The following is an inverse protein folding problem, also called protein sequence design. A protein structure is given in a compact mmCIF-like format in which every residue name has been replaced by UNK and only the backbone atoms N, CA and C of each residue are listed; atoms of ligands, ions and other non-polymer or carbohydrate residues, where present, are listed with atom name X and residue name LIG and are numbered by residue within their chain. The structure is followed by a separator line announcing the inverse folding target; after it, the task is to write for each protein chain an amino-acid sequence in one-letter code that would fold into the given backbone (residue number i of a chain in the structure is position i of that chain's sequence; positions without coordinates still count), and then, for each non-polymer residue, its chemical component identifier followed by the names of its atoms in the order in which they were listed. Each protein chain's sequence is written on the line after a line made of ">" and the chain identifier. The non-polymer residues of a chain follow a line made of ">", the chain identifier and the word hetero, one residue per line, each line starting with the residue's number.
data_IF_649256225314
#
_entry.id   IF_649256225314
#
_cell.length_a   1.000
_cell.length_b   1.000
_cell.length_c   1.000
_cell.angle_alpha   90.00
_cell.angle_beta   90.00
_cell.angle_gamma   90.00
#
_symmetry.space_group_name_H-M   'P 1'
#
loop_
_entity.id
_entity.type
_entity.pdbx_description
1 polymer ?
#
# COMPACT_ATOMS: atom_id res chain seq x y z
N UNK A 1 -21.35 12.56 11.54
CA UNK A 1 -19.87 12.89 10.85
C UNK A 1 -19.00 11.79 11.43
N UNK A 2 -19.68 11.24 12.16
CA UNK A 2 -18.97 9.52 12.86
C UNK A 2 -19.15 8.46 12.16
N UNK A 3 -19.80 8.36 11.14
CA UNK A 3 -20.08 6.64 10.49
C UNK A 3 -19.37 7.05 9.26
N UNK A 4 -19.24 7.79 8.51
CA UNK A 4 -18.18 8.21 7.54
C UNK A 4 -16.61 7.91 7.93
N UNK A 5 -16.15 8.44 8.98
CA UNK A 5 -14.88 8.08 9.44
C UNK A 5 -14.43 7.03 10.38
N UNK A 6 -15.76 6.19 10.63
CA UNK A 6 -15.33 4.99 11.41
C UNK A 6 -15.58 3.74 10.07
N UNK A 7 -16.10 3.90 8.91
CA UNK A 7 -16.34 3.31 8.03
C UNK A 7 -14.66 3.17 6.95
N UNK A 8 -14.37 4.72 7.33
CA UNK A 8 -12.82 4.49 6.33
C UNK A 8 -11.72 4.13 7.00
N UNK A 9 -12.18 4.13 8.48
CA UNK A 9 -10.74 3.56 9.71
C UNK A 9 -10.81 2.35 9.75
N UNK A 10 -12.37 1.51 9.58
CA UNK A 10 -12.11 0.10 9.23
C UNK A 10 -11.76 -0.55 8.24
N UNK A 11 -12.34 0.73 7.02
CA UNK A 11 -11.89 -0.01 5.25
C UNK A 11 -10.32 0.44 4.78
N UNK A 12 -9.18 1.29 6.15
CA UNK A 12 -8.10 1.26 5.85
C UNK A 12 -7.74 -0.18 7.43
N UNK A 13 -7.95 -0.60 8.48
CA UNK A 13 -7.81 -1.41 9.06
C UNK A 13 -7.62 -2.56 7.94
N UNK A 14 -8.73 -3.24 7.29
CA UNK A 14 -8.56 -3.81 5.94
C UNK A 14 -8.47 -3.42 4.90
N UNK A 15 -6.80 -3.41 4.14
CA UNK A 15 -6.61 -2.88 3.18
C UNK A 15 -7.16 -3.78 1.88
N UNK A 16 -7.15 -5.23 2.12
CA UNK A 16 -8.26 -6.45 1.33
C UNK A 16 -9.53 -6.07 0.68
N UNK A 17 -10.65 -4.94 1.60
CA UNK A 17 -12.13 -4.68 1.18
C UNK A 17 -11.59 -3.36 0.27
N UNK A 18 -11.16 -2.54 0.18
CA UNK A 18 -10.95 -2.06 -0.62
C UNK A 18 -10.76 -2.42 -2.07
N UNK A 19 -9.79 -3.17 -2.10
CA UNK A 19 -9.15 -3.85 -3.29
C UNK A 19 -10.06 -4.76 -3.49
N UNK A 20 -10.87 -5.66 -3.00
CA UNK A 20 -12.01 -6.47 -3.28
C UNK A 20 -13.35 -5.92 -4.13
N UNK A 21 -13.46 -5.06 -3.38
CA UNK A 21 -15.11 -3.73 -3.62
C UNK A 21 -14.03 -3.29 -4.84
N UNK A 22 -13.19 -2.54 -5.40
CA UNK A 22 -13.02 -2.04 -6.85
C UNK A 22 -12.42 -3.00 -8.29
N UNK A 23 -11.97 -4.22 -7.62
CA UNK A 23 -11.81 -4.44 -8.67
C UNK A 23 -13.45 -5.53 -8.95
N UNK A 24 -14.22 -6.16 -7.90
CA UNK A 24 -15.46 -6.48 -8.32
C UNK A 24 -16.42 -5.37 -9.04
N UNK A 25 -16.32 -4.07 -8.57
CA UNK A 25 -16.75 -2.86 -9.14
C UNK A 25 -16.83 -2.52 -10.68
N UNK A 26 -15.41 -2.94 -11.14
CA UNK A 26 -14.95 -2.09 -12.01
C UNK A 26 -14.86 -3.68 -13.25
N UNK A 27 -14.75 -4.48 -12.92
CA UNK A 27 -15.21 -5.84 -12.97
C UNK A 27 -16.56 -6.41 -14.13
N UNK A 28 -17.54 -5.96 -13.13
CA UNK A 28 -18.76 -5.83 -13.32
C UNK A 28 -19.02 -4.79 -14.28
N UNK A 29 -18.32 -3.77 -14.59
CA UNK A 29 -18.81 -2.62 -15.68
C UNK A 29 -18.12 -2.95 -16.86
N UNK A 30 -16.71 -3.14 -16.83
CA UNK A 30 -16.09 -3.16 -17.68
C UNK A 30 -15.21 -4.48 -18.53
N UNK A 31 -15.78 -5.19 -17.88
CA UNK A 31 -15.47 -7.17 -18.03
C UNK A 31 -13.64 -7.20 -18.25
N UNK A 32 -13.39 -5.92 -18.00
CA UNK A 32 -11.96 -6.27 -18.59
C UNK A 32 -11.04 -6.46 -16.99
N UNK A 33 -11.18 -8.11 -16.71
CA UNK A 33 -9.85 -8.21 -15.51
C UNK A 33 -8.64 -7.61 -15.15
N UNK A 34 -7.89 -7.25 -16.36
CA UNK A 34 -6.28 -6.72 -16.40
C UNK A 34 -6.63 -5.55 -15.99
N UNK A 35 -7.87 -4.35 -16.73
CA UNK A 35 -7.80 -3.04 -16.35
C UNK A 35 -8.31 -2.87 -14.86
N UNK A 36 -9.18 -3.95 -13.99
CA UNK A 36 -9.78 -3.72 -12.96
C UNK A 36 -8.96 -4.01 -11.81
N UNK A 37 -8.04 -5.38 -11.92
CA UNK A 37 -7.14 -5.44 -11.11
C UNK A 37 -5.85 -3.43 -10.96
N UNK A 38 -5.85 -3.68 -11.92
CA UNK A 38 -4.95 -2.31 -12.16
C UNK A 38 -5.34 -1.17 -11.26
N UNK A 39 -6.77 -0.82 -11.42
CA UNK A 39 -7.37 0.49 -11.13
C UNK A 39 -7.34 0.03 -9.37
N UNK A 40 -7.91 -1.50 -8.79
CA UNK A 40 -7.69 -2.41 -7.63
C UNK A 40 -6.55 -1.80 -6.96
N UNK A 41 -5.31 -2.13 -7.66
CA UNK A 41 -4.03 -2.10 -7.06
C UNK A 41 -3.71 -0.37 -6.52
N UNK A 42 -4.17 0.26 -7.62
CA UNK A 42 -3.76 1.60 -7.65
C UNK A 42 -4.84 2.30 -6.39
N UNK A 43 -5.44 2.01 -6.11
CA UNK A 43 -6.86 2.56 -5.31
C UNK A 43 -6.36 1.89 -3.42
N UNK A 44 -6.36 0.36 -3.71
CA UNK A 44 -5.21 -0.24 -2.31
C UNK A 44 -4.38 0.48 -1.99
N UNK A 45 -3.49 0.67 -2.58
CA UNK A 45 -1.83 1.05 -2.43
C UNK A 45 -2.33 2.56 -1.54
N UNK A 46 -2.94 3.47 -1.69
CA UNK A 46 -3.28 4.28 -0.51
C UNK A 46 -3.51 4.09 0.21
N UNK A 47 -5.06 3.28 0.48
CA UNK A 47 -4.76 2.95 2.02
C UNK A 47 -3.66 1.88 2.73
N UNK A 48 -3.05 0.90 1.78
CA UNK A 48 -1.98 0.29 2.24
C UNK A 48 -0.90 1.30 2.99
N UNK A 49 -0.68 2.12 2.32
CA UNK A 49 0.32 3.25 2.87
C UNK A 49 0.33 3.58 4.25
N UNK A 50 -1.04 4.38 4.01
CA UNK A 50 -1.90 4.75 5.22
C UNK A 50 -1.71 3.62 6.56
N UNK A 51 -1.83 2.35 6.13
CA UNK A 51 -2.12 1.29 7.34
C UNK A 51 -0.67 0.89 7.73
N UNK A 52 0.52 0.98 6.91
CA UNK A 52 1.27 0.20 7.33
C UNK A 52 1.65 1.58 8.11
N UNK A 53 2.36 2.75 7.69
CA UNK A 53 2.51 3.78 8.77
C UNK A 53 1.73 3.79 10.08
N UNK A 54 0.18 3.73 10.04
CA UNK A 54 0.08 4.08 11.38
C UNK A 54 0.54 2.20 12.27
N UNK A 55 0.14 1.24 11.91
CA UNK A 55 0.78 -0.22 11.99
C UNK A 55 2.66 0.10 12.56
N UNK A 56 3.24 0.58 11.72
CA UNK A 56 4.68 0.84 12.07
C UNK A 56 4.32 1.72 13.22
N UNK A 57 3.97 2.75 13.52
CA UNK A 57 3.62 3.76 14.53
C UNK A 57 3.14 3.22 15.77
N UNK A 58 2.50 2.60 15.97
CA UNK A 58 1.71 1.62 17.06
C UNK A 58 2.28 0.90 17.32
N UNK A 59 3.39 -0.40 16.31
CA UNK A 59 4.72 -1.18 16.90
C UNK A 59 5.49 -0.81 17.77
N UNK A 60 5.78 0.41 17.10
CA UNK A 60 7.57 1.19 17.68
C UNK A 60 7.30 2.30 18.02
N UNK A 61 6.01 2.78 18.43
CA UNK A 61 5.62 4.04 19.24
C UNK A 61 6.32 5.29 18.63
N UNK A 62 6.29 5.24 17.64
CA UNK A 62 7.15 6.44 16.57
C UNK A 62 6.19 7.14 15.84
N UNK A 63 6.68 8.37 15.04
CA UNK A 63 5.71 9.14 14.08
C UNK A 63 6.12 8.53 12.81
N UNK A 64 7.09 8.07 12.78
CA UNK A 64 8.28 7.84 11.41
C UNK A 64 7.28 7.10 10.40
N UNK A 65 6.39 6.23 10.38
CA UNK A 65 6.27 5.48 9.57
C UNK A 65 5.79 6.06 8.47
N UNK A 66 5.13 7.10 7.90
CA UNK A 66 5.11 8.29 6.97
C UNK A 66 6.18 7.88 6.25
N UNK A 67 7.35 9.27 6.67
CA UNK A 67 7.98 9.50 6.56
C UNK A 67 9.26 8.26 5.72
N UNK A 68 9.01 6.88 6.57
CA UNK A 68 10.02 5.70 6.25
C UNK A 68 9.43 5.41 4.98
N UNK A 69 7.91 5.14 4.60
CA UNK A 69 7.24 5.03 3.29
C UNK A 69 7.93 5.78 2.34
N UNK A 70 7.72 7.30 2.45
CA UNK A 70 8.00 8.20 1.62
C UNK A 70 9.07 8.40 1.25
N UNK A 71 10.26 8.13 1.87
CA UNK A 71 11.93 8.11 2.00
C UNK A 71 12.13 6.88 0.77
N UNK A 72 11.41 5.26 0.98
CA UNK A 72 11.51 4.27 0.20
C UNK A 72 10.64 4.37 -1.12
N UNK A 73 9.83 5.06 -1.03
CA UNK A 73 9.22 5.43 -2.29
C UNK A 73 10.46 6.47 -3.42
N UNK A 74 10.88 7.91 -2.57
CA UNK A 74 11.83 8.25 -3.07
C UNK A 74 13.21 7.47 -3.90
N UNK A 75 13.73 6.67 -3.34
CA UNK A 75 14.65 6.13 -3.35
C UNK A 75 14.14 5.00 -4.66
N UNK A 76 13.15 4.32 -4.14
CA UNK A 76 12.87 3.80 -5.75
C UNK A 76 12.88 4.47 -6.90
N UNK A 77 12.15 6.03 -6.76
CA UNK A 77 12.19 6.42 -7.98
C UNK A 77 13.57 6.77 -8.49
N UNK A 78 14.44 7.10 -7.52
CA UNK A 78 15.78 7.46 -8.05
C UNK A 78 16.71 6.08 -8.58
N UNK A 79 16.16 4.77 -8.24
CA UNK A 79 16.98 3.52 -8.61
C UNK A 79 16.52 3.26 -9.90
N UNK A 80 15.03 3.45 -10.12
CA UNK A 80 14.66 2.93 -10.98
C UNK A 80 14.39 3.58 -12.15
N UNK A 81 14.38 4.98 -11.98
CA UNK A 81 14.54 5.94 -12.94
C UNK A 81 15.89 6.20 -13.29
N UNK A 82 16.94 6.38 -12.66
CA UNK A 82 18.57 5.64 -13.14
C UNK A 82 18.64 4.87 -13.95
N UNK A 83 18.20 3.63 -13.35
CA UNK A 83 18.14 1.96 -14.30
C UNK A 83 17.71 2.57 -15.54
N UNK A 84 16.85 2.98 -15.54
CA UNK A 84 15.62 3.72 -17.32
C UNK A 84 16.11 3.81 -17.83
N UNK A 85 16.89 5.45 -17.01
CA UNK A 85 17.80 6.26 -18.36
C UNK A 85 19.05 5.16 -18.91
N UNK A 86 19.77 4.54 -17.68
CA UNK A 86 20.56 4.07 -18.74
C UNK A 86 20.47 3.31 -19.52
N UNK A 87 19.12 2.14 -19.58
CA UNK A 87 18.94 0.58 -20.17
C UNK A 87 18.53 1.33 -21.82
N UNK A 88 17.43 2.32 -21.38
CA UNK A 88 16.33 2.78 -22.51
C UNK A 88 17.20 3.84 -23.39
N UNK A 89 17.96 4.59 -22.63
CA UNK A 89 18.44 6.33 -23.46
C UNK A 89 16.75 7.45 -23.06
N UNK A 90 15.30 6.54 -23.11
CA UNK A 90 14.34 7.50 -22.96
C UNK A 90 13.67 7.38 -21.88
N UNK A 91 13.19 8.18 -20.83
CA UNK A 91 12.35 7.89 -19.56
C UNK A 91 11.08 7.93 -20.56
N UNK A 92 10.13 7.36 -20.29
CA UNK A 92 8.77 7.07 -20.05
C UNK A 92 8.41 7.23 -18.75
N UNK A 93 8.61 8.38 -18.22
CA UNK A 93 7.60 8.57 -16.65
C UNK A 93 6.52 7.98 -16.39
N UNK A 94 5.75 7.57 -17.60
CA UNK A 94 4.14 7.37 -17.48
C UNK A 94 4.75 5.77 -16.57
N UNK A 95 5.28 5.21 -17.87
CA UNK A 95 5.73 3.56 -17.64
C UNK A 95 6.54 3.63 -16.43
N UNK A 96 7.13 4.06 -16.33
CA UNK A 96 8.19 4.10 -14.79
C UNK A 96 7.18 4.54 -13.83
N UNK A 97 6.11 5.45 -13.23
CA UNK A 97 5.48 5.57 -12.36
C UNK A 97 4.27 4.91 -11.79
N UNK A 98 3.90 3.97 -13.02
CA UNK A 98 3.12 2.55 -13.04
C UNK A 98 3.92 1.45 -12.42
N UNK A 99 5.67 1.32 -13.23
CA UNK A 99 5.92 0.18 -12.37
C UNK A 99 6.35 0.53 -10.61
N UNK A 100 6.54 1.58 -10.42
CA UNK A 100 7.05 1.95 -8.91
C UNK A 100 5.41 2.08 -8.36
N UNK A 101 4.65 2.19 -8.38
CA UNK A 101 3.47 2.55 -8.03
C UNK A 101 3.13 0.76 -7.85
N UNK A 102 3.45 -0.18 -8.50
CA UNK A 102 2.71 -1.78 -8.35
C UNK A 102 3.56 -2.08 -7.87
N UNK A 103 5.23 -1.97 -8.01
CA UNK A 103 5.76 -2.35 -6.82
C UNK A 103 5.75 -1.98 -5.07
N UNK A 104 5.36 -0.37 -4.70
CA UNK A 104 4.93 -0.02 -3.43
C UNK A 104 3.70 -0.70 -3.55
N UNK A 105 2.51 -1.51 -3.83
CA UNK A 105 1.05 -2.27 -3.75
C UNK A 105 2.19 -3.44 -3.07
N UNK A 106 2.90 -4.17 -4.09
CA UNK A 106 3.69 -5.76 -3.56
C UNK A 106 4.05 -5.24 -1.98
N UNK A 107 5.05 -4.28 -2.02
CA UNK A 107 5.79 -3.65 -0.87
C UNK A 107 5.13 -3.94 0.88
N UNK A 108 4.39 -2.61 0.36
CA UNK A 108 3.20 -2.19 1.29
C UNK A 108 1.91 -3.78 1.77
N UNK A 109 1.88 -4.43 0.63
CA UNK A 109 0.85 -5.29 1.25
C UNK A 109 1.63 -6.27 1.89
N UNK A 110 3.05 -6.57 1.67
CA UNK A 110 3.71 -7.80 2.48
C UNK A 110 4.42 -6.89 4.12
N UNK A 111 4.74 -5.78 4.14
CA UNK A 111 4.87 -5.19 5.30
C UNK A 111 3.72 -5.03 5.66
N UNK A 112 2.41 -4.79 5.55
CA UNK A 112 1.62 -5.03 6.37
C UNK A 112 1.27 -6.30 7.01
N UNK A 113 1.25 -7.49 6.12
CA UNK A 113 1.19 -8.44 6.79
C UNK A 113 1.94 -8.99 7.94
N UNK A 114 3.86 -8.75 7.58
CA UNK A 114 4.36 -8.25 8.80
C UNK A 114 4.36 -7.96 10.30
N UNK A 115 3.77 -6.95 9.78
CA UNK A 115 3.56 -5.78 11.22
C UNK A 115 2.22 -6.26 11.81
N UNK A 116 1.23 -6.38 10.72
CA UNK A 116 -0.20 -7.11 11.43
C UNK A 116 0.16 -8.57 12.47
N UNK A 117 1.41 -9.04 12.07
CA UNK A 117 1.52 -10.73 12.96
C UNK A 117 2.97 -10.03 13.82
N UNK A 118 3.44 -9.31 14.04
CA UNK A 118 4.28 -8.49 14.80
C UNK A 118 3.49 -7.70 16.24
N UNK A 119 2.43 -7.18 15.59
CA UNK A 119 1.18 -6.75 16.33
C UNK A 119 0.18 -7.37 17.54
N UNK A 120 -0.05 -8.66 16.31
CA UNK A 120 -0.89 -9.63 17.17
C UNK A 120 -0.12 -10.50 18.34
N UNK A 121 1.67 -10.67 17.92
CA UNK A 121 2.36 -11.60 18.39
C UNK A 121 2.25 -10.59 19.71
N UNK A 122 2.75 -9.43 20.01
CA UNK A 122 3.13 -8.51 20.95
C UNK A 122 1.90 -7.98 21.73
N UNK A 123 0.48 -8.04 21.38
CA UNK A 123 -1.01 -7.94 22.49
C UNK A 123 -0.70 -9.70 22.70
N UNK A 124 -0.40 -10.71 22.35
CA UNK A 124 -0.82 -11.94 23.09
C UNK A 124 -0.05 -12.05 23.85
N UNK A 125 1.57 -11.51 24.04
CA UNK A 125 2.35 -11.94 25.32
C UNK A 125 1.88 -11.01 25.78
N UNK A 126 1.60 -9.86 25.95
CA UNK A 126 1.05 -8.30 26.32
C UNK A 126 -0.06 -9.14 27.80
N UNK A 127 -0.91 -9.55 26.98
CA UNK A 127 -2.27 -10.15 27.38
C UNK A 127 -2.06 -11.43 28.39
N UNK A 128 -1.13 -12.50 28.16
CA UNK A 128 -0.62 -13.84 28.71
C UNK A 128 0.44 -12.95 29.90
N UNK A 129 0.71 -11.99 30.02
CA UNK A 129 1.45 -11.65 31.16
C UNK A 129 0.84 -11.17 32.32
#
# INVERSE_FOLDING_TARGET
>A
MDFLKNSFTFLSILPFFPFLLVYFIHYRWKHNKKASLKLAMDVTTLFLIISVSALFNLNFDSKFGFYLILLLLLIAIGLIGSAQTRIKGKLDIQKMAKIIWRMTFVLMSFSYLVFTLIGLFKYIFITMS
#
